data_IF_128348027150
#
_entry.id   IF_128348027150
#
_cell.length_a   1.000
_cell.length_b   1.000
_cell.length_c   1.000
_cell.angle_alpha   90.00
_cell.angle_beta   90.00
_cell.angle_gamma   90.00
#
_symmetry.space_group_name_H-M   'P 1'
#
loop_
_entity.id
_entity.type
_entity.pdbx_description
1 polymer ?
#
# COMPACT_ATOMS: atom_id res chain seq x y z
N UNK A 1 34.21 -17.74 -24.37
CA UNK A 1 33.65 -18.03 -23.46
C UNK A 1 33.01 -19.19 -22.20
N UNK A 2 33.94 -19.49 -21.68
CA UNK A 2 33.71 -20.94 -21.11
C UNK A 2 32.58 -21.20 -20.66
N UNK A 3 32.00 -22.54 -20.86
CA UNK A 3 30.94 -22.89 -20.86
C UNK A 3 29.91 -22.26 -19.19
N UNK A 4 31.30 -22.34 -18.10
CA UNK A 4 30.81 -21.89 -17.11
C UNK A 4 30.63 -20.14 -16.75
N UNK A 5 30.98 -19.41 -17.72
CA UNK A 5 29.95 -18.17 -17.50
C UNK A 5 28.77 -17.55 -18.11
N UNK A 6 28.50 -19.11 -19.09
CA UNK A 6 27.45 -18.64 -19.97
C UNK A 6 26.49 -19.23 -18.72
N UNK A 7 26.65 -20.47 -17.52
CA UNK A 7 26.18 -20.70 -16.70
C UNK A 7 25.71 -19.86 -15.73
N UNK A 8 26.44 -18.41 -15.37
CA UNK A 8 26.41 -18.05 -14.02
C UNK A 8 25.58 -16.76 -14.52
N UNK A 9 25.75 -16.59 -15.82
CA UNK A 9 24.96 -15.32 -16.91
C UNK A 9 23.18 -15.90 -16.08
N UNK A 10 23.08 -16.98 -16.60
CA UNK A 10 21.82 -17.56 -16.91
C UNK A 10 21.50 -17.71 -15.26
N UNK A 11 22.30 -17.72 -14.05
CA UNK A 11 21.58 -18.25 -12.99
C UNK A 11 21.28 -16.75 -12.47
N UNK A 12 22.23 -15.30 -12.67
CA UNK A 12 21.66 -13.83 -12.12
C UNK A 12 20.56 -13.89 -12.81
N UNK A 13 19.91 -13.49 -14.50
CA UNK A 13 18.93 -13.75 -15.00
C UNK A 13 18.18 -14.15 -14.60
N UNK A 14 18.05 -15.76 -14.17
CA UNK A 14 16.81 -16.36 -13.21
C UNK A 14 16.65 -15.46 -12.17
N UNK A 15 17.58 -15.07 -11.21
CA UNK A 15 17.63 -14.45 -9.85
C UNK A 15 16.76 -13.50 -10.31
N UNK A 16 17.20 -12.52 -10.66
CA UNK A 16 16.89 -11.44 -11.31
C UNK A 16 15.29 -10.65 -11.81
N UNK A 17 14.77 -12.15 -12.19
CA UNK A 17 13.60 -12.25 -13.03
C UNK A 17 12.45 -12.97 -11.76
N UNK A 18 12.98 -13.89 -11.34
CA UNK A 18 12.03 -14.39 -9.74
C UNK A 18 12.13 -13.23 -8.69
N UNK A 19 12.86 -12.09 -8.45
CA UNK A 19 12.87 -10.91 -7.80
C UNK A 19 11.61 -10.10 -8.22
N UNK A 20 11.86 -9.90 -9.70
CA UNK A 20 11.18 -8.66 -10.39
C UNK A 20 10.09 -9.23 -10.61
N UNK A 21 8.86 -10.41 -10.52
CA UNK A 21 8.33 -11.09 -10.30
C UNK A 21 7.53 -10.97 -9.18
N UNK A 22 8.04 -11.04 -7.66
CA UNK A 22 7.70 -10.58 -6.44
C UNK A 22 7.38 -8.93 -6.40
N UNK A 23 8.37 -8.14 -7.09
CA UNK A 23 7.81 -6.71 -6.98
C UNK A 23 6.84 -6.34 -7.84
N UNK A 24 6.95 -7.16 -9.21
CA UNK A 24 5.39 -7.20 -9.86
C UNK A 24 3.72 -7.52 -8.95
N UNK A 25 4.13 -8.67 -8.31
CA UNK A 25 2.95 -9.01 -7.66
C UNK A 25 2.49 -7.98 -5.92
N UNK A 26 3.56 -7.69 -5.59
CA UNK A 26 3.57 -6.52 -4.40
C UNK A 26 2.60 -5.51 -4.98
N UNK A 27 3.18 -5.14 -5.91
CA UNK A 27 2.42 -3.48 -6.60
C UNK A 27 1.39 -3.67 -7.35
N UNK A 28 0.64 -5.13 -7.65
CA UNK A 28 -0.62 -5.68 -7.73
C UNK A 28 -1.31 -5.41 -6.28
N UNK A 29 -0.80 -6.10 -5.79
CA UNK A 29 -1.31 -5.97 -4.04
C UNK A 29 -1.97 -4.71 -3.77
N UNK A 30 -0.69 -3.86 -3.61
CA UNK A 30 -0.92 -2.61 -3.26
C UNK A 30 -2.36 -1.84 -3.77
N UNK A 31 -2.03 -2.36 -5.65
CA UNK A 31 -3.61 -1.32 -6.01
C UNK A 31 -4.48 -2.16 -5.87
N UNK A 32 -4.70 -2.79 -5.52
CA UNK A 32 -5.95 -3.84 -4.74
C UNK A 32 -6.02 -3.18 -3.31
N UNK A 33 -5.22 -3.49 -2.51
CA UNK A 33 -5.51 -2.86 -1.24
C UNK A 33 -6.27 -1.36 -1.22
N UNK A 34 -5.50 -0.25 -2.20
CA UNK A 34 -5.82 0.66 -2.03
C UNK A 34 -7.40 0.92 -2.66
N UNK A 35 -7.32 -0.10 -3.42
CA UNK A 35 -9.08 0.17 -4.14
C UNK A 35 -10.04 -0.29 -3.01
N UNK A 36 -10.20 -1.13 -1.88
CA UNK A 36 -10.51 -1.79 -0.84
C UNK A 36 -10.87 -0.29 0.09
N UNK A 37 -9.30 0.17 0.36
CA UNK A 37 -9.24 1.25 1.38
C UNK A 37 -10.36 2.24 1.10
N UNK A 38 -10.45 3.06 -0.36
CA UNK A 38 -10.90 3.59 -0.99
C UNK A 38 -12.82 3.63 -0.75
N UNK A 39 -13.57 2.09 -0.99
CA UNK A 39 -14.54 1.60 -0.92
C UNK A 39 -14.78 2.13 0.46
N UNK A 40 -14.19 1.39 1.22
CA UNK A 40 -14.41 1.20 2.72
C UNK A 40 -14.65 2.93 3.11
N UNK A 41 -13.91 3.86 3.03
CA UNK A 41 -14.16 5.35 3.18
C UNK A 41 -15.04 5.84 2.59
N UNK A 42 -15.65 5.46 1.26
CA UNK A 42 -16.66 5.73 0.57
C UNK A 42 -17.90 4.96 1.10
N UNK A 43 -18.11 3.97 1.33
CA UNK A 43 -18.71 3.23 2.88
C UNK A 43 -19.03 3.85 4.19
N UNK A 44 -17.86 4.29 4.60
CA UNK A 44 -18.22 5.00 6.30
C UNK A 44 -18.63 6.24 5.59
N UNK A 45 -18.74 7.33 4.75
CA UNK A 45 -19.41 8.70 4.41
C UNK A 45 -20.75 8.12 4.29
N UNK A 46 -21.08 7.27 3.63
CA UNK A 46 -22.31 6.90 3.29
C UNK A 46 -23.04 6.69 4.47
N UNK A 47 -22.56 5.45 5.28
CA UNK A 47 -23.14 5.78 6.91
C UNK A 47 -23.61 6.41 7.22
N UNK A 48 -22.07 7.29 7.75
CA UNK A 48 -22.28 8.39 8.49
C UNK A 48 -23.74 9.24 8.40
N UNK A 49 -23.92 9.88 6.82
CA UNK A 49 -25.15 10.60 6.26
C UNK A 49 -26.44 9.97 6.45
N UNK A 50 -26.24 8.28 6.42
CA UNK A 50 -27.73 7.75 6.49
C UNK A 50 -27.95 7.61 7.64
N UNK A 51 -29.88 8.12 8.16
CA UNK A 51 -30.62 7.93 9.40
C UNK A 51 -30.66 6.66 9.79
N UNK A 52 -30.35 5.78 8.77
CA UNK A 52 -31.14 4.81 9.19
C UNK A 52 -30.01 3.61 10.36
N UNK A 53 -31.17 3.14 10.90
CA UNK A 53 -30.36 2.16 12.80
C UNK A 53 -30.16 0.67 11.84
N UNK A 54 -30.45 0.47 10.96
CA UNK A 54 -29.79 -0.83 10.84
C UNK A 54 -29.78 -1.59 9.22
N UNK A 55 -28.43 -2.06 9.05
CA UNK A 55 -27.98 -1.65 8.15
C UNK A 55 -27.55 -3.64 7.33
N UNK A 56 -27.05 -3.45 5.83
CA UNK A 56 -27.36 -5.15 5.36
C UNK A 56 -25.60 -4.76 5.03
N UNK A 57 -25.29 -5.74 5.40
CA UNK A 57 -23.83 -5.62 4.98
C UNK A 57 -23.14 -7.53 4.54
N UNK A 58 -22.50 -7.12 3.51
CA UNK A 58 -22.42 -8.43 2.46
C UNK A 58 -21.21 -9.39 3.69
N UNK A 59 -20.90 -10.72 4.15
CA UNK A 59 -19.83 -10.90 4.28
C UNK A 59 -19.91 -12.54 3.54
N UNK A 60 -18.77 -12.53 2.79
CA UNK A 60 -18.48 -13.83 1.83
C UNK A 60 -20.19 -13.56 0.82
N UNK A 61 -20.45 -14.82 1.01
CA UNK A 61 -22.08 -14.91 -0.06
C UNK A 61 -23.21 -14.23 0.67
N UNK A 62 -22.82 -14.15 2.04
CA UNK A 62 -24.01 -13.97 3.32
C UNK A 62 -24.44 -12.67 2.89
N UNK A 63 -26.26 -12.13 3.54
CA UNK A 63 -26.24 -10.87 3.57
C UNK A 63 -26.78 -10.87 5.12
N UNK A 64 -26.03 -10.01 5.74
CA UNK A 64 -27.13 -9.99 7.12
C UNK A 64 -26.95 -8.83 7.85
N UNK A 65 -28.25 -8.40 8.08
CA UNK A 65 -28.55 -7.23 9.03
C UNK A 65 -28.14 -6.73 10.18
N UNK A 66 -27.50 -5.66 10.67
CA UNK A 66 -27.15 -5.58 11.99
C UNK A 66 -27.34 -3.72 11.96
N UNK A 67 -26.97 -3.78 13.38
CA UNK A 67 -26.99 -2.02 13.60
C UNK A 67 -26.40 -1.52 13.00
N UNK A 68 -26.00 -0.35 12.19
CA UNK A 68 -25.03 0.91 12.32
C UNK A 68 -23.67 1.15 13.19
N UNK A 69 -24.03 0.94 14.59
CA UNK A 69 -22.67 0.92 14.90
C UNK A 69 -21.93 -0.10 14.81
N UNK A 70 -22.24 -1.08 14.94
CA UNK A 70 -21.69 -2.44 14.84
C UNK A 70 -21.18 -2.30 13.37
N UNK A 71 -21.69 -1.94 12.19
CA UNK A 71 -21.40 -2.11 11.01
C UNK A 71 -20.11 -1.06 11.15
N UNK A 72 -20.33 0.35 11.23
CA UNK A 72 -18.96 1.20 11.56
C UNK A 72 -18.07 0.79 12.19
N UNK A 73 -17.75 -0.06 13.17
CA UNK A 73 -17.12 -0.73 14.13
C UNK A 73 -16.06 -1.38 13.11
N UNK A 74 -17.12 -1.98 12.44
CA UNK A 74 -16.34 -3.07 11.55
C UNK A 74 -15.76 -2.78 10.29
N UNK A 75 -16.51 -1.76 9.67
CA UNK A 75 -15.81 -1.04 8.73
C UNK A 75 -14.56 0.04 8.99
N UNK A 76 -14.05 0.28 10.48
CA UNK A 76 -12.91 0.60 11.05
C UNK A 76 -12.15 0.19 10.86
N UNK A 77 -12.43 -1.14 12.01
CA UNK A 77 -11.48 -2.36 12.24
C UNK A 77 -10.59 -2.91 10.87
N UNK A 78 -11.58 -2.78 9.40
CA UNK A 78 -11.03 -3.36 8.51
C UNK A 78 -10.24 -2.05 7.78
N UNK A 79 -10.66 -0.96 7.67
CA UNK A 79 -9.17 -0.01 7.30
C UNK A 79 -8.31 0.00 8.06
N UNK A 80 -8.36 -0.27 9.58
CA UNK A 80 -6.78 -0.59 10.29
C UNK A 80 -6.05 -1.79 10.01
N UNK A 81 -6.79 -2.80 8.86
CA UNK A 81 -6.22 -3.87 9.24
C UNK A 81 -5.53 -3.48 7.30
N UNK A 82 -6.37 -3.13 6.74
CA UNK A 82 -5.75 -2.57 5.29
C UNK A 82 -4.44 -1.86 5.29
N UNK A 83 -4.77 -1.17 6.09
CA UNK A 83 -3.40 0.19 6.74
C UNK A 83 -2.69 -0.38 6.99
N UNK A 84 -2.40 -1.39 7.79
CA UNK A 84 -1.24 -1.99 8.30
C UNK A 84 -0.67 -2.93 6.96
N UNK A 85 -1.13 -4.01 6.47
CA UNK A 85 -1.00 -4.31 5.02
C UNK A 85 -0.26 -3.94 4.59
N UNK A 86 -0.93 -2.58 3.87
CA UNK A 86 -0.51 -1.60 3.01
C UNK A 86 0.96 -0.82 3.47
N UNK A 87 0.91 -1.01 4.49
CA UNK A 87 2.83 -0.39 5.30
C UNK A 87 3.83 -1.91 5.17
N UNK A 88 3.26 -2.87 5.18
CA UNK A 88 3.85 -4.08 5.50
C UNK A 88 4.63 -4.45 4.15
N UNK A 89 3.75 -3.72 3.05
CA UNK A 89 4.00 -4.68 1.55
C UNK A 89 4.87 -3.16 1.09
N UNK A 90 4.84 -2.16 1.58
CA UNK A 90 5.67 -1.24 1.23
C UNK A 90 7.12 -1.50 1.96
N UNK A 91 6.95 -1.81 3.24
CA UNK A 91 8.34 -2.35 3.47
C UNK A 91 8.98 -3.38 3.08
N UNK A 92 8.47 -4.16 2.49
CA UNK A 92 8.65 -5.50 1.68
C UNK A 92 9.44 -5.35 0.58
N UNK A 93 8.70 -4.65 0.18
CA UNK A 93 8.99 -3.85 -1.49
C UNK A 93 10.13 -2.84 -1.65
N UNK A 94 10.18 -2.46 -0.14
CA UNK A 94 12.07 -1.88 -0.49
C UNK A 94 13.01 -2.66 -0.56
N UNK A 95 12.56 -3.62 0.54
CA UNK A 95 13.81 -4.83 0.48
C UNK A 95 13.96 -5.40 -0.68
N UNK A 96 13.05 -5.92 -1.07
CA UNK A 96 13.19 -6.81 -2.82
C UNK A 96 13.54 -5.43 -3.54
N UNK A 97 13.00 -4.18 -3.57
CA UNK A 97 13.70 -3.52 -4.43
C UNK A 97 15.39 -3.30 -4.16
N UNK A 98 15.84 -3.33 -3.50
CA UNK A 98 16.90 -3.02 -2.30
C UNK A 98 17.98 -4.47 -3.60
N UNK A 99 17.36 -5.74 -3.09
CA UNK A 99 17.99 -6.94 -3.18
C UNK A 99 18.09 -6.83 -4.73
N UNK A 100 16.94 -6.24 -5.68
CA UNK A 100 17.24 -6.63 -7.04
C UNK A 100 18.41 -5.51 -7.47
N UNK A 101 18.59 -4.23 -7.06
CA UNK A 101 19.75 -3.63 -7.18
C UNK A 101 20.67 -4.04 -7.45
N UNK A 102 21.12 -4.44 -5.65
CA UNK A 102 22.19 -5.54 -5.29
C UNK A 102 22.96 -6.42 -6.24
N UNK A 103 21.76 -7.00 -7.26
CA UNK A 103 22.19 -7.96 -7.91
C UNK A 103 22.30 -7.28 -9.54
N UNK A 104 21.59 -5.85 -10.11
CA UNK A 104 22.03 -5.50 -10.90
C UNK A 104 23.39 -4.63 -10.66
N UNK A 105 24.01 -4.36 -9.73
CA UNK A 105 25.46 -3.55 -9.16
C UNK A 105 24.80 -2.17 -9.28
N UNK A 106 23.65 -1.76 -9.04
CA UNK A 106 23.35 -0.41 -8.79
C UNK A 106 23.24 0.02 -7.25
N UNK A 107 23.71 1.26 -7.73
CA UNK A 107 23.64 1.98 -5.95
C UNK A 107 21.96 1.67 -5.33
N UNK A 108 22.55 1.64 -4.34
CA UNK A 108 20.77 1.32 -3.43
C UNK A 108 19.68 2.60 -3.48
N UNK A 109 18.76 2.02 -3.44
CA UNK A 109 17.71 3.21 -3.82
C UNK A 109 17.85 4.25 -2.66
N UNK A 110 18.08 4.97 -2.85
CA UNK A 110 17.98 6.32 -2.12
C UNK A 110 16.80 7.09 -2.27
N UNK A 111 15.35 6.91 -1.94
CA UNK A 111 14.22 7.19 -2.34
C UNK A 111 14.15 8.44 -1.68
N UNK A 112 12.82 9.29 -2.42
CA UNK A 112 12.95 10.32 -2.34
C UNK A 112 11.64 10.30 -1.08
N UNK A 113 12.56 10.44 0.20
CA UNK A 113 11.73 10.83 1.22
C UNK A 113 11.34 11.98 2.01
N UNK A 114 9.78 12.07 1.38
CA UNK A 114 9.01 13.17 1.04
C UNK A 114 7.70 12.64 2.00
N UNK A 115 7.89 13.49 2.62
CA UNK A 115 7.22 13.39 4.40
C UNK A 115 5.92 14.62 3.39
N UNK A 116 4.75 14.38 3.74
CA UNK A 116 3.72 15.73 3.45
C UNK A 116 3.56 16.37 4.43
N UNK A 117 3.69 17.71 4.08
CA UNK A 117 4.13 18.73 5.09
C UNK A 117 3.31 18.68 6.15
N UNK A 118 3.46 18.66 7.23
CA UNK A 118 2.31 19.04 8.34
C UNK A 118 2.04 20.31 8.62
N UNK A 119 0.62 20.43 9.22
CA UNK A 119 -0.53 21.51 9.63
C UNK A 119 0.69 23.06 10.03
N UNK A 120 1.68 22.37 10.95
CA UNK A 120 2.33 22.95 11.51
C UNK A 120 3.23 23.60 10.49
N UNK A 121 4.18 22.92 10.32
CA UNK A 121 5.02 22.84 8.56
C UNK A 121 4.33 24.01 7.60
N UNK A 122 3.52 24.07 7.43
CA UNK A 122 3.07 24.91 6.52
C UNK A 122 2.66 25.91 7.04
N UNK A 123 2.02 26.07 7.85
CA UNK A 123 1.64 27.54 8.51
C UNK A 123 2.89 28.02 8.71
N UNK A 124 3.96 27.40 9.39
CA UNK A 124 5.22 28.09 9.48
C UNK A 124 5.96 28.78 7.67
N UNK A 125 5.51 27.63 7.14
CA UNK A 125 6.01 28.28 5.69
C UNK A 125 5.42 29.37 5.01
N UNK A 126 3.86 29.39 5.60
CA UNK A 126 3.25 30.64 5.26
C UNK A 126 3.54 31.78 6.09
N UNK A 127 3.89 31.89 7.17
CA UNK A 127 4.31 32.99 8.14
C UNK A 127 6.07 33.68 7.83
N UNK A 128 6.49 32.55 6.61
CA UNK A 128 8.21 33.02 6.56
C UNK A 128 8.24 33.44 5.13
N UNK A 129 7.22 32.84 4.07
CA UNK A 129 7.67 33.53 3.19
C UNK A 129 6.57 34.38 1.90
N UNK A 130 6.67 35.62 2.02
CA UNK A 130 5.99 36.73 1.51
C UNK A 130 5.15 36.51 0.27
N UNK A 131 4.91 35.46 -0.66
CA UNK A 131 4.28 34.95 -1.37
C UNK A 131 3.13 33.73 -1.48
N UNK A 132 2.74 33.41 -0.35
CA UNK A 132 1.45 32.86 -0.25
C UNK A 132 0.18 33.27 0.30
#
# INVERSE_FOLDING_TARGET
MSQTDIDKSIEVIIKTEELADKILANKHELTVMDKRRQEAREALRLMEKSEQQKVWITIGSLLVKMPKEKAVELLKKDQQQVEQQISMIYSDQKILVNKHRDLEFKAPFSGTHLKPLEQKEFDALKANLPLL
#
